data_IF_079837441814
#
_entry.id   IF_079837441814
#
_cell.length_a   1.000
_cell.length_b   1.000
_cell.length_c   1.000
_cell.angle_alpha   90.00
_cell.angle_beta   90.00
_cell.angle_gamma   90.00
#
_symmetry.space_group_name_H-M   'P 1'
#
loop_
_entity.id
_entity.type
_entity.pdbx_description
1 polymer ?
#
# COMPACT_ATOMS: atom_id res chain seq x y z
N UNK A 1 -23.82 -8.45 15.98
CA UNK A 1 -23.53 -9.22 14.35
C UNK A 1 -23.14 -8.43 13.39
N UNK A 2 -21.81 -8.01 13.11
CA UNK A 2 -22.07 -7.64 11.35
C UNK A 2 -21.54 -8.05 10.33
N UNK A 3 -22.57 -9.37 10.58
CA UNK A 3 -22.90 -10.35 9.22
C UNK A 3 -23.51 -9.78 8.13
N UNK A 4 -23.06 -9.18 7.37
CA UNK A 4 -23.90 -8.49 6.18
C UNK A 4 -23.42 -8.89 4.74
N UNK A 5 -24.50 -9.56 3.71
CA UNK A 5 -24.56 -9.93 3.12
C UNK A 5 -24.19 -8.63 1.67
N UNK A 6 -23.23 -7.76 1.89
CA UNK A 6 -22.65 -6.99 0.33
C UNK A 6 -21.11 -6.72 0.68
N UNK A 7 -20.93 -5.97 -0.70
CA UNK A 7 -19.76 -5.81 -0.89
C UNK A 7 -19.42 -4.43 0.17
N UNK A 8 -18.11 -4.79 0.39
CA UNK A 8 -17.76 -3.21 1.42
C UNK A 8 -16.59 -2.87 0.55
N UNK A 9 -16.58 -1.43 0.51
CA UNK A 9 -15.65 -0.63 -0.21
C UNK A 9 -14.11 0.20 0.78
N UNK A 10 -13.37 0.20 0.79
CA UNK A 10 -12.21 1.06 1.05
C UNK A 10 -12.57 2.36 0.17
N UNK A 11 -12.14 3.55 1.04
CA UNK A 11 -12.37 4.56 0.55
C UNK A 11 -11.26 6.00 1.19
N UNK A 12 -11.18 6.63 0.95
CA UNK A 12 -10.50 8.08 1.48
C UNK A 12 -11.10 9.16 0.99
N UNK A 13 -11.32 10.30 2.46
CA UNK A 13 -11.82 11.67 1.70
C UNK A 13 -10.89 12.41 1.30
N UNK A 14 -11.51 12.72 -0.36
CA UNK A 14 -10.37 13.72 -1.13
C UNK A 14 -10.41 14.92 -1.07
N UNK A 15 -10.87 15.53 -0.14
CA UNK A 15 -10.33 16.93 0.42
C UNK A 15 -9.15 17.08 1.28
N UNK A 16 -8.94 15.85 1.78
CA UNK A 16 -8.06 15.47 2.68
C UNK A 16 -6.74 14.47 1.84
N UNK A 17 -7.30 13.90 1.18
CA UNK A 17 -6.59 12.81 0.81
C UNK A 17 -4.98 13.21 0.57
N UNK A 18 -3.93 12.19 0.93
CA UNK A 18 -2.74 12.26 0.40
C UNK A 18 -2.10 11.36 -0.06
N UNK A 19 -1.50 11.93 -1.52
CA UNK A 19 -1.15 11.42 -2.90
C UNK A 19 -0.12 10.51 -1.89
N UNK A 20 0.10 9.11 -2.04
CA UNK A 20 1.10 7.97 -1.68
C UNK A 20 1.86 7.38 -2.73
N UNK A 21 2.67 7.02 -3.25
CA UNK A 21 3.08 5.89 -4.06
C UNK A 21 3.82 4.67 -3.34
N UNK A 22 2.66 3.63 -3.83
CA UNK A 22 3.56 2.20 -2.93
C UNK A 22 4.27 1.53 -4.23
N UNK A 23 5.51 1.08 -3.43
CA UNK A 23 6.31 -0.19 -4.34
C UNK A 23 5.98 -1.75 -3.69
N UNK A 24 5.40 -2.29 -4.94
CA UNK A 24 5.31 -3.83 -5.05
C UNK A 24 6.48 -4.97 -5.38
N UNK A 25 7.03 -5.63 -4.38
CA UNK A 25 8.14 -6.21 -4.93
C UNK A 25 7.61 -7.27 -5.35
N UNK A 26 8.10 -7.69 -6.60
CA UNK A 26 7.84 -8.94 -6.95
C UNK A 26 8.85 -9.92 -6.77
N UNK A 27 9.01 -11.27 -7.54
CA UNK A 27 10.09 -12.16 -7.66
C UNK A 27 11.40 -11.42 -8.60
N UNK A 28 12.73 -11.69 -7.84
CA UNK A 28 13.77 -10.84 -8.60
C UNK A 28 13.99 -11.65 -9.94
N UNK A 29 13.93 -12.86 -9.67
CA UNK A 29 14.72 -13.43 -10.79
C UNK A 29 13.59 -14.62 -11.18
N UNK A 30 13.14 -14.95 -12.15
CA UNK A 30 12.42 -15.82 -13.37
C UNK A 30 13.47 -16.81 -14.15
N UNK A 31 13.55 -17.95 -13.84
CA UNK A 31 14.51 -18.76 -14.90
C UNK A 31 15.97 -18.32 -14.72
N UNK A 32 16.37 -17.72 -13.52
CA UNK A 32 17.76 -17.19 -13.23
C UNK A 32 18.06 -16.25 -14.22
N UNK A 33 17.08 -15.30 -14.67
CA UNK A 33 17.08 -14.09 -15.52
C UNK A 33 16.53 -13.09 -14.58
N UNK A 34 16.89 -12.03 -14.52
CA UNK A 34 16.51 -10.63 -13.98
C UNK A 34 15.05 -10.60 -13.95
N UNK A 35 13.78 -10.74 -13.50
CA UNK A 35 12.58 -9.70 -13.69
C UNK A 35 12.90 -8.32 -13.82
N UNK A 36 12.75 -7.70 -15.20
CA UNK A 36 12.73 -6.45 -15.17
C UNK A 36 10.97 -5.36 -14.85
N UNK A 37 10.46 -6.70 -13.94
CA UNK A 37 9.27 -6.28 -13.49
C UNK A 37 9.25 -6.85 -11.93
N UNK A 38 10.55 -7.04 -11.35
CA UNK A 38 10.31 -7.34 -10.16
C UNK A 38 9.80 -6.74 -9.05
N UNK A 39 9.57 -5.30 -9.47
CA UNK A 39 9.17 -4.07 -8.69
C UNK A 39 7.84 -3.32 -9.67
N UNK A 40 6.59 -3.36 -8.80
CA UNK A 40 5.78 -2.49 -9.70
C UNK A 40 5.18 -1.19 -8.85
N UNK A 41 5.38 0.08 -9.20
CA UNK A 41 5.53 1.26 -8.42
C UNK A 41 3.31 1.32 -9.16
N UNK A 42 2.51 1.86 -8.14
CA UNK A 42 1.50 2.32 -8.03
C UNK A 42 1.01 3.75 -7.42
N UNK A 43 0.66 4.89 -8.19
CA UNK A 43 -0.22 5.77 -7.15
C UNK A 43 -1.59 5.55 -6.85
N UNK A 44 -1.21 5.94 -5.63
CA UNK A 44 -2.47 6.06 -4.88
C UNK A 44 -2.96 7.60 -3.82
N UNK A 45 -3.89 7.09 -3.13
CA UNK A 45 -4.44 8.45 -2.04
C UNK A 45 -4.47 7.03 -0.72
N UNK A 46 -4.03 8.10 0.34
CA UNK A 46 -4.46 7.54 1.31
C UNK A 46 -4.77 9.15 3.08
N UNK A 47 -5.20 8.30 3.76
CA UNK A 47 -5.33 9.41 5.12
C UNK A 47 -4.29 10.08 5.65
N UNK A 48 -4.36 11.32 5.68
CA UNK A 48 -3.70 12.35 6.41
C UNK A 48 -2.99 11.87 7.44
N UNK A 49 -3.44 11.39 8.52
CA UNK A 49 -2.68 10.78 9.18
C UNK A 49 -1.26 9.68 9.13
N UNK A 50 -1.54 8.78 7.74
CA UNK A 50 -0.12 8.31 7.26
C UNK A 50 1.07 8.94 7.27
N UNK A 51 0.88 10.53 7.45
CA UNK A 51 2.54 11.57 7.57
C UNK A 51 2.69 11.98 9.07
N UNK A 52 1.66 11.51 10.03
CA UNK A 52 2.19 11.57 11.28
C UNK A 52 2.75 10.12 11.61
N UNK A 53 2.57 8.85 11.13
CA UNK A 53 3.51 7.60 11.29
C UNK A 53 4.68 7.72 11.43
N UNK A 54 5.94 7.28 12.08
CA UNK A 54 7.16 7.23 11.62
C UNK A 54 7.62 6.59 10.55
N UNK A 55 8.64 6.43 9.48
CA UNK A 55 9.09 5.85 8.73
C UNK A 55 9.24 4.00 9.67
N UNK A 56 9.35 3.39 8.68
CA UNK A 56 9.40 1.90 9.09
C UNK A 56 8.10 1.54 9.85
N UNK A 57 7.13 2.31 10.23
CA UNK A 57 5.55 1.69 10.59
C UNK A 57 5.03 0.57 10.05
N UNK A 58 4.92 -1.08 10.30
CA UNK A 58 3.81 -1.15 9.66
C UNK A 58 2.35 -0.45 9.95
N UNK A 59 1.51 -0.95 8.40
CA UNK A 59 0.48 0.47 7.89
C UNK A 59 -0.44 -1.75 7.40
N UNK A 60 -1.65 -1.48 7.92
CA UNK A 60 -2.58 -1.93 7.47
C UNK A 60 -3.32 -1.35 6.79
N UNK A 61 -3.34 -1.03 5.27
CA UNK A 61 -4.48 -0.66 4.71
C UNK A 61 -5.78 -1.93 3.96
N UNK A 62 -7.07 -1.23 5.02
CA UNK A 62 -7.64 -2.17 4.80
C UNK A 62 -8.05 -2.33 3.19
N UNK A 63 -8.26 -3.83 3.29
CA UNK A 63 -8.12 -4.90 1.90
C UNK A 63 -7.46 -4.44 0.78
N UNK A 64 -6.47 -3.07 0.98
CA UNK A 64 -5.28 -3.40 0.28
C UNK A 64 -4.26 -4.43 0.58
N UNK A 65 -3.95 -4.62 1.76
CA UNK A 65 -2.62 -5.51 2.59
C UNK A 65 -2.02 -4.68 3.33
N UNK A 66 -0.62 -5.05 4.06
CA UNK A 66 0.42 -4.49 4.04
C UNK A 66 1.21 -4.03 4.27
N UNK A 67 1.96 -2.77 4.44
CA UNK A 67 2.57 -2.09 4.08
C UNK A 67 3.57 -1.72 5.36
N UNK A 68 4.95 -1.45 5.13
CA UNK A 68 5.92 -0.56 5.63
C UNK A 68 6.09 0.97 5.37
N UNK A 69 5.49 2.20 6.25
CA UNK A 69 5.85 3.01 5.64
C UNK A 69 7.37 3.47 5.54
N UNK A 70 7.84 4.27 4.20
CA UNK A 70 9.65 4.53 3.55
C UNK A 70 9.63 5.68 4.05
N UNK A 71 8.70 6.51 3.33
CA UNK A 71 8.67 7.92 3.66
C UNK A 71 7.25 8.87 3.59
N UNK A 72 7.45 10.05 3.75
CA UNK A 72 6.09 10.73 3.84
C UNK A 72 5.27 10.34 2.59
N UNK A 73 5.75 10.30 1.01
CA UNK A 73 5.25 9.98 -0.16
C UNK A 73 5.50 8.51 -0.40
N UNK A 74 5.82 7.52 0.09
CA UNK A 74 6.24 6.58 -0.56
C UNK A 74 5.81 5.83 1.00
N UNK A 75 5.26 4.14 0.33
CA UNK A 75 5.43 2.93 1.06
C UNK A 75 5.49 1.60 0.46
N UNK A 76 5.67 0.62 1.13
CA UNK A 76 6.67 -0.53 0.63
C UNK A 76 5.67 -1.83 0.23
N UNK A 77 4.98 -2.49 0.25
CA UNK A 77 3.96 -3.35 0.15
C UNK A 77 4.70 -4.64 0.62
N UNK A 78 3.93 -5.50 1.46
CA UNK A 78 5.14 -6.64 1.99
C UNK A 78 3.97 -7.90 1.54
N UNK A 79 2.57 -8.17 2.07
CA UNK A 79 1.94 -9.17 2.08
C UNK A 79 0.60 -8.78 2.18
N UNK A 80 -0.52 -9.67 1.91
CA UNK A 80 -2.35 -9.63 2.42
C UNK A 80 -2.96 -10.67 2.93
#
# INVERSE_FOLDING_TARGET
NHNVDFRKVQWVSQSSAHKLKILIPQQLFIDDKFNEGSLEEIDVYTEPHYLELKDGTEIQFVRFGYCRKDSANQAIYTHK
#
